data_IF_053596102360
#
_entry.id   IF_053596102360
#
_cell.length_a   1.000
_cell.length_b   1.000
_cell.length_c   1.000
_cell.angle_alpha   90.00
_cell.angle_beta   90.00
_cell.angle_gamma   90.00
#
_symmetry.space_group_name_H-M   'P 1'
#
loop_
_entity.id
_entity.type
_entity.pdbx_description
1 polymer ?
#
# COMPACT_ATOMS: atom_id res chain seq x y z
N UNK A 1 -13.26 -21.31 -4.48
CA UNK A 1 -12.07 -21.53 -5.02
C UNK A 1 -11.15 -22.53 -4.61
N UNK A 2 -10.19 -23.70 -4.47
CA UNK A 2 -9.48 -24.14 -3.49
C UNK A 2 -7.92 -22.78 -3.80
N UNK A 3 -7.64 -22.59 -2.57
CA UNK A 3 -6.65 -21.52 -2.40
C UNK A 3 -5.07 -22.48 -2.86
N UNK A 4 -4.86 -22.36 -4.25
CA UNK A 4 -3.93 -23.32 -4.99
C UNK A 4 -2.75 -22.41 -4.57
N UNK A 5 -2.14 -23.25 -3.42
CA UNK A 5 -0.81 -22.63 -2.75
C UNK A 5 0.57 -22.68 -3.85
N UNK A 6 0.34 -23.40 -5.19
CA UNK A 6 1.19 -23.53 -6.20
C UNK A 6 0.28 -23.47 -7.89
N UNK A 7 1.06 -23.21 -8.80
CA UNK A 7 0.56 -22.84 -9.98
C UNK A 7 1.80 -22.51 -11.18
N UNK A 8 1.15 -23.60 -12.07
CA UNK A 8 2.07 -23.84 -13.19
C UNK A 8 1.93 -22.64 -14.16
N UNK A 9 3.65 -22.28 -14.90
CA UNK A 9 3.55 -21.08 -15.58
C UNK A 9 3.22 -21.32 -17.02
N UNK A 10 2.64 -20.46 -17.51
CA UNK A 10 2.01 -21.02 -19.45
C UNK A 10 3.11 -20.48 -20.07
N UNK A 11 4.50 -19.86 -19.61
CA UNK A 11 5.78 -20.03 -20.67
C UNK A 11 6.82 -21.30 -20.47
N UNK A 12 7.34 -21.28 -19.15
CA UNK A 12 8.27 -22.54 -19.54
C UNK A 12 7.44 -23.28 -18.70
N UNK A 13 6.51 -23.99 -18.24
CA UNK A 13 5.91 -25.00 -17.66
C UNK A 13 6.36 -25.25 -16.10
N UNK A 14 7.12 -24.63 -15.56
CA UNK A 14 7.67 -25.06 -14.33
C UNK A 14 6.36 -24.76 -13.54
N UNK A 15 6.60 -25.56 -12.15
CA UNK A 15 5.68 -25.46 -11.04
C UNK A 15 6.77 -24.15 -9.90
N UNK A 16 5.20 -23.17 -9.57
CA UNK A 16 5.83 -21.89 -8.50
C UNK A 16 4.74 -22.27 -7.87
N UNK A 17 5.34 -21.27 -6.38
CA UNK A 17 4.19 -20.65 -5.30
C UNK A 17 3.25 -20.12 -6.10
N UNK A 18 2.32 -20.02 -5.48
CA UNK A 18 1.21 -19.04 -6.31
C UNK A 18 1.75 -17.72 -5.27
N UNK A 19 1.92 -16.51 -5.40
CA UNK A 19 1.96 -15.28 -4.47
C UNK A 19 0.73 -14.70 -4.11
N UNK A 20 0.72 -14.62 -2.55
CA UNK A 20 -0.61 -14.55 -1.83
C UNK A 20 -1.41 -13.64 -1.88
N UNK A 21 -1.25 -12.69 -3.13
CA UNK A 21 -2.22 -11.56 -2.93
C UNK A 21 -2.35 -11.80 -4.79
N UNK A 22 -1.74 -12.56 -5.40
CA UNK A 22 -2.09 -13.23 -7.06
C UNK A 22 -2.63 -14.31 -6.83
N UNK A 23 -3.30 -15.20 -6.06
CA UNK A 23 -3.47 -16.65 -5.85
C UNK A 23 -4.41 -16.52 -7.10
N UNK A 24 -4.55 -17.56 -7.74
CA UNK A 24 -5.81 -17.62 -8.82
C UNK A 24 -5.38 -17.32 -10.21
N UNK A 25 -4.59 -15.87 -9.94
CA UNK A 25 -4.44 -15.13 -10.98
C UNK A 25 -2.86 -15.23 -11.37
N UNK A 26 -2.25 -15.89 -11.06
CA UNK A 26 -0.99 -15.82 -11.44
C UNK A 26 -0.71 -16.69 -12.40
N UNK A 27 -0.64 -16.53 -13.41
CA UNK A 27 -0.02 -17.41 -14.71
C UNK A 27 1.07 -17.71 -15.23
N UNK A 28 2.20 -16.84 -14.50
CA UNK A 28 3.18 -16.85 -15.28
C UNK A 28 4.31 -16.82 -13.98
N UNK A 29 5.41 -17.44 -14.54
CA UNK A 29 6.66 -16.73 -12.85
C UNK A 29 7.14 -15.56 -13.37
N UNK A 30 8.63 -14.88 -12.59
CA UNK A 30 9.05 -14.25 -12.07
C UNK A 30 10.48 -13.99 -12.82
N UNK A 31 10.58 -15.08 -14.14
CA UNK A 31 11.73 -14.77 -14.79
C UNK A 31 11.37 -14.31 -15.99
N UNK A 32 12.54 -13.55 -16.84
CA UNK A 32 12.31 -12.40 -17.95
C UNK A 32 11.71 -12.91 -18.92
N UNK A 33 12.25 -13.49 -19.16
CA UNK A 33 11.03 -14.37 -20.27
C UNK A 33 9.73 -14.47 -20.30
N UNK A 34 9.68 -15.16 -19.36
CA UNK A 34 8.03 -15.53 -19.14
C UNK A 34 6.78 -14.30 -18.57
N UNK A 35 7.90 -13.00 -17.97
CA UNK A 35 7.01 -12.16 -17.75
C UNK A 35 6.66 -11.43 -19.52
N UNK A 36 8.15 -11.49 -20.09
CA UNK A 36 8.03 -10.58 -21.46
C UNK A 36 7.06 -11.54 -22.34
N UNK A 37 6.76 -12.86 -22.52
CA UNK A 37 5.99 -13.60 -22.86
C UNK A 37 4.67 -13.35 -22.46
N UNK A 38 4.19 -13.16 -20.89
CA UNK A 38 2.92 -12.69 -20.26
C UNK A 38 2.42 -11.29 -20.62
N UNK A 39 2.95 -10.36 -21.38
CA UNK A 39 3.13 -9.22 -21.19
C UNK A 39 2.50 -8.95 -22.71
N UNK A 40 3.37 -9.87 -24.01
CA UNK A 40 3.15 -10.16 -25.19
C UNK A 40 1.49 -11.16 -25.22
N UNK A 41 1.18 -11.87 -24.32
CA UNK A 41 0.12 -12.73 -24.76
C UNK A 41 -1.04 -11.64 -24.20
N UNK A 42 -0.63 -11.03 -23.45
CA UNK A 42 -1.83 -10.14 -23.03
C UNK A 42 -1.95 -8.89 -24.44
N UNK A 43 -1.47 -8.27 -24.71
CA UNK A 43 -1.05 -7.39 -25.70
C UNK A 43 -1.77 -8.20 -26.71
N UNK A 44 -1.54 -9.54 -27.23
CA UNK A 44 -2.18 -10.28 -28.31
C UNK A 44 -3.77 -10.60 -28.42
N UNK A 45 -4.15 -10.80 -26.89
CA UNK A 45 -5.76 -10.61 -26.98
C UNK A 45 -6.42 -9.65 -26.72
N UNK A 46 -5.44 -7.94 -26.60
CA UNK A 46 -6.01 -6.95 -26.23
C UNK A 46 -6.37 -6.67 -27.52
N UNK A 47 -5.09 -6.47 -28.59
CA UNK A 47 -4.89 -6.10 -29.83
C UNK A 47 -6.11 -7.06 -30.73
N UNK A 48 -5.93 -8.14 -30.31
CA UNK A 48 -7.13 -9.27 -31.15
C UNK A 48 -8.78 -8.56 -30.78
N UNK A 49 -8.96 -7.65 -30.15
CA UNK A 49 -10.55 -6.69 -30.99
C UNK A 49 -10.09 -6.34 -31.53
N UNK A 50 -11.42 -6.19 -32.30
CA UNK A 50 -11.42 -5.00 -33.42
C UNK A 50 -11.04 -3.91 -33.56
N UNK A 51 -11.75 -3.36 -32.70
CA UNK A 51 -11.62 -1.77 -31.79
C UNK A 51 -10.31 -1.44 -31.89
N UNK A 52 -9.26 -2.36 -30.88
CA UNK A 52 -8.61 -1.90 -30.83
C UNK A 52 -7.06 -2.32 -31.55
N UNK A 53 -7.56 -3.48 -32.69
CA UNK A 53 -5.90 -2.95 -33.67
C UNK A 53 -5.70 -1.74 -34.37
N UNK A 54 -5.83 -0.90 -34.16
CA UNK A 54 -5.30 0.60 -34.92
C UNK A 54 -5.19 1.13 -33.83
N UNK A 55 -5.27 1.15 -32.12
CA UNK A 55 -4.61 2.02 -31.35
C UNK A 55 -3.95 2.41 -30.89
N UNK A 56 -2.87 2.06 -32.00
CA UNK A 56 -1.27 2.82 -31.43
C UNK A 56 -0.86 3.24 -32.87
N UNK A 57 -1.95 3.72 -33.88
CA UNK A 57 -1.47 4.01 -35.19
C UNK A 57 -2.54 4.97 -36.37
N UNK A 58 -3.99 4.68 -35.30
CA UNK A 58 -4.92 5.29 -35.56
C UNK A 58 -4.73 6.89 -36.12
N UNK A 59 -5.68 7.15 -36.96
CA UNK A 59 -5.59 8.92 -37.08
C UNK A 59 -6.09 9.47 -36.05
N UNK A 60 -6.80 9.24 -35.21
CA UNK A 60 -7.43 9.74 -33.67
C UNK A 60 -6.53 10.09 -32.52
N UNK A 61 -5.71 8.48 -32.50
CA UNK A 61 -5.09 8.70 -31.70
C UNK A 61 -3.35 9.42 -31.91
N UNK A 62 -3.16 9.23 -32.80
CA UNK A 62 -1.88 9.95 -33.89
C UNK A 62 -2.47 11.38 -33.31
N UNK A 63 -3.41 11.95 -33.83
CA UNK A 63 -4.21 13.54 -33.91
C UNK A 63 -4.20 13.81 -32.68
N UNK A 64 -4.38 13.29 -31.05
CA UNK A 64 -4.67 13.12 -29.99
C UNK A 64 -3.09 13.75 -29.34
N UNK A 65 -2.02 13.07 -29.96
CA UNK A 65 -0.60 12.70 -29.36
C UNK A 65 -0.24 14.14 -30.36
N UNK A 66 -0.36 15.02 -31.48
CA UNK A 66 0.56 15.75 -32.29
C UNK A 66 -0.27 16.92 -31.50
N UNK A 67 -1.80 17.04 -31.03
CA UNK A 67 -2.68 18.21 -30.33
C UNK A 67 -1.78 18.45 -29.10
N UNK A 68 -1.66 17.29 -28.36
CA UNK A 68 -1.14 17.46 -27.12
C UNK A 68 0.34 18.00 -27.00
N UNK A 69 0.91 17.62 -27.87
CA UNK A 69 2.59 17.70 -28.29
C UNK A 69 2.71 19.35 -28.91
N UNK A 70 1.71 20.10 -29.74
CA UNK A 70 1.63 20.79 -29.56
C UNK A 70 1.12 22.14 -28.96
N UNK A 71 0.40 21.37 -28.17
CA UNK A 71 0.01 22.27 -26.46
C UNK A 71 1.22 22.50 -25.57
N UNK A 72 2.22 21.06 -25.30
CA UNK A 72 2.91 21.20 -24.24
C UNK A 72 4.10 20.83 -25.17
N UNK A 73 4.82 21.99 -25.51
CA UNK A 73 6.18 22.53 -26.25
C UNK A 73 7.32 21.82 -25.04
N UNK A 74 8.14 20.84 -25.85
CA UNK A 74 9.67 20.61 -24.66
C UNK A 74 9.10 20.29 -23.45
N UNK A 75 7.88 19.02 -23.59
CA UNK A 75 8.09 18.20 -22.46
C UNK A 75 8.99 17.29 -22.74
N UNK A 76 8.91 16.42 -23.61
CA UNK A 76 10.01 15.53 -23.85
C UNK A 76 11.23 15.80 -23.99
N UNK A 77 11.65 17.04 -23.48
CA UNK A 77 12.98 17.70 -23.67
C UNK A 77 13.25 17.73 -22.17
N UNK A 78 12.45 17.61 -21.17
CA UNK A 78 12.66 18.25 -19.82
C UNK A 78 13.27 16.87 -18.75
N UNK A 79 13.21 15.66 -19.57
CA UNK A 79 12.99 14.32 -19.05
C UNK A 79 14.75 14.40 -19.30
N UNK A 80 15.68 14.88 -20.22
CA UNK A 80 16.80 14.71 -20.60
C UNK A 80 17.74 16.25 -19.69
N UNK A 81 16.93 17.04 -18.65
CA UNK A 81 17.86 18.03 -17.95
C UNK A 81 17.38 17.59 -16.86
N UNK A 82 18.30 17.34 -16.18
CA UNK A 82 18.68 16.65 -14.99
C UNK A 82 17.87 15.31 -14.34
N UNK A 83 19.41 14.74 -13.97
CA UNK A 83 19.00 13.43 -12.77
C UNK A 83 17.79 13.81 -12.03
N UNK A 84 16.58 13.81 -12.55
CA UNK A 84 15.43 13.85 -11.27
C UNK A 84 16.14 12.96 -10.08
N UNK A 85 15.74 13.71 -9.32
CA UNK A 85 16.41 12.97 -7.30
C UNK A 85 15.19 12.18 -7.50
N UNK A 86 15.49 11.30 -8.03
CA UNK A 86 13.79 9.95 -7.45
C UNK A 86 13.11 10.54 -6.27
N UNK A 87 12.10 10.41 -6.51
CA UNK A 87 11.52 10.85 -4.82
C UNK A 87 11.86 10.52 -3.98
N UNK A 88 12.28 9.30 -4.08
CA UNK A 88 13.02 8.63 -2.69
C UNK A 88 14.08 9.59 -2.39
N UNK A 89 14.99 10.37 -3.27
CA UNK A 89 16.13 11.16 -2.53
C UNK A 89 15.78 12.50 -2.38
N UNK A 90 14.37 12.59 -2.88
CA UNK A 90 13.77 14.19 -1.87
C UNK A 90 13.49 14.07 -1.17
N UNK A 91 12.88 12.46 0.06
CA UNK A 91 12.88 12.40 1.29
C UNK A 91 14.10 12.65 2.01
N UNK A 92 14.11 13.90 3.06
CA UNK A 92 14.89 14.16 4.04
C UNK A 92 14.49 13.03 5.22
N UNK A 93 15.10 12.51 5.45
CA UNK A 93 14.85 11.22 6.73
C UNK A 93 14.61 12.39 7.98
N UNK A 94 13.16 12.26 8.29
CA UNK A 94 12.59 12.77 9.48
C UNK A 94 13.56 12.04 10.91
N UNK A 95 14.00 12.85 11.15
CA UNK A 95 14.75 12.50 13.05
C UNK A 95 13.17 12.14 13.43
N UNK A 96 12.76 10.87 13.93
CA UNK A 96 12.38 10.64 15.14
C UNK A 96 12.26 10.97 16.60
N UNK A 97 13.00 11.79 16.44
CA UNK A 97 13.31 12.12 18.06
C UNK A 97 12.23 11.61 19.10
N UNK A 98 12.70 10.04 19.92
CA UNK A 98 11.89 9.29 20.81
C UNK A 98 11.56 10.94 21.75
N UNK A 99 10.13 10.56 21.90
CA UNK A 99 9.44 11.97 22.53
C UNK A 99 9.44 10.85 24.11
N UNK A 100 10.11 11.70 24.77
CA UNK A 100 10.95 11.38 26.54
C UNK A 100 9.50 10.61 27.05
N UNK A 101 8.27 11.24 26.39
CA UNK A 101 7.01 10.82 26.82
C UNK A 101 6.54 8.97 26.78
N UNK A 102 6.86 8.94 25.58
CA UNK A 102 7.09 7.05 25.64
C UNK A 102 7.85 6.24 27.08
N UNK A 103 8.91 7.23 27.65
CA UNK A 103 9.79 6.34 28.70
C UNK A 103 8.78 6.55 30.09
N UNK A 104 7.76 7.07 30.14
CA UNK A 104 7.40 7.58 31.86
C UNK A 104 6.59 5.68 32.03
N UNK A 105 5.97 5.25 31.15
CA UNK A 105 5.02 4.28 30.85
C UNK A 105 5.06 3.65 30.38
N UNK A 106 5.10 2.00 30.11
CA UNK A 106 4.60 1.74 28.55
C UNK A 106 3.05 2.04 28.44
N UNK A 107 2.39 2.22 27.53
CA UNK A 107 1.23 2.56 27.18
C UNK A 107 0.33 1.48 27.16
N UNK A 108 0.62 0.20 27.22
CA UNK A 108 0.54 -0.90 28.06
C UNK A 108 0.01 -1.31 29.17
N UNK A 109 0.66 -0.42 29.93
CA UNK A 109 0.74 -0.62 31.18
C UNK A 109 -0.48 0.37 31.82
N UNK A 110 -0.61 1.61 31.35
CA UNK A 110 -1.36 2.75 31.82
C UNK A 110 -2.92 2.21 30.97
N UNK A 111 -2.86 1.67 29.74
CA UNK A 111 -4.34 0.84 29.70
C UNK A 111 -4.65 -0.31 30.25
N UNK A 112 -3.89 -1.01 31.28
CA UNK A 112 -4.29 -1.75 32.06
C UNK A 112 -4.50 -1.25 33.54
N UNK A 113 -3.85 -0.54 33.87
CA UNK A 113 -4.01 0.28 35.18
C UNK A 113 -5.35 0.97 34.96
N UNK A 114 -5.09 1.87 33.95
CA UNK A 114 -7.06 2.00 33.49
C UNK A 114 -8.01 1.15 33.50
N UNK A 115 -7.75 -0.15 32.77
CA UNK A 115 -8.88 -1.24 32.71
C UNK A 115 -9.03 -1.40 34.05
N UNK A 116 -8.17 -1.68 34.90
CA UNK A 116 -8.54 -2.70 36.59
C UNK A 116 -9.18 -1.40 37.22
N UNK A 117 -9.08 -0.09 37.14
CA UNK A 117 -9.79 1.15 37.96
C UNK A 117 -11.02 0.88 37.39
N UNK A 118 -11.40 0.81 36.34
CA UNK A 118 -12.88 0.35 35.37
C UNK A 118 -13.70 -0.06 36.37
N UNK A 119 -13.07 -1.50 35.89
CA UNK A 119 -13.40 -2.82 36.67
C UNK A 119 -14.01 -2.43 37.92
N UNK A 120 -12.85 -1.74 38.71
CA UNK A 120 -13.25 -1.99 40.09
C UNK A 120 -14.36 -0.88 40.64
N UNK A 121 -14.34 0.09 39.71
CA UNK A 121 -15.33 1.09 40.02
C UNK A 121 -16.79 0.24 39.55
N UNK A 122 -17.19 -0.17 38.55
CA UNK A 122 -18.28 -1.07 38.11
C UNK A 122 -18.53 -2.02 39.31
N UNK A 123 -17.87 -2.65 39.74
CA UNK A 123 -18.00 -3.53 41.32
C UNK A 123 -18.28 -2.91 42.20
N UNK A 124 -17.84 -1.54 42.74
CA UNK A 124 -18.10 -0.37 43.81
C UNK A 124 -20.42 -0.18 43.68
N UNK A 125 -19.90 0.07 42.23
CA UNK A 125 -21.57 0.17 42.14
C UNK A 125 -22.60 -1.02 42.12
N UNK A 126 -22.29 -2.00 41.99
CA UNK A 126 -22.80 -2.50 41.83
C UNK A 126 -22.79 -4.03 43.07
N UNK A 127 -21.62 -3.85 44.19
CA UNK A 127 -21.76 -3.90 45.31
C UNK A 127 -22.29 -2.86 46.44
N UNK A 128 -22.75 -1.29 45.86
CA UNK A 128 -23.70 -0.62 46.50
C UNK A 128 -23.02 0.32 47.51
N UNK A 129 -21.59 0.30 47.32
CA UNK A 129 -21.17 1.10 47.92
C UNK A 129 -21.06 3.02 47.41
N UNK A 130 -21.49 3.86 48.27
CA UNK A 130 -21.67 5.15 47.82
C UNK A 130 -20.15 5.97 47.71
N UNK A 131 -19.43 6.94 46.81
CA UNK A 131 -18.24 7.42 46.59
C UNK A 131 -17.79 7.69 48.31
N UNK A 132 -16.76 7.32 48.47
CA UNK A 132 -15.43 8.31 49.43
C UNK A 132 -15.43 9.68 48.70
N UNK A 133 -16.18 10.46 49.20
CA UNK A 133 -15.51 11.94 48.94
C UNK A 133 -14.46 12.19 49.47
N UNK A 134 -13.06 13.08 48.55
CA UNK A 134 -11.85 13.25 49.32
C UNK A 134 -12.70 14.27 50.04
N UNK A 135 -11.34 13.24 51.19
CA UNK A 135 -11.27 14.45 52.70
C UNK A 135 -10.14 15.15 52.04
N UNK A 136 -10.64 16.61 51.97
CA UNK A 136 -9.58 18.12 52.20
C UNK A 136 -9.08 17.69 53.53
N UNK A 137 -7.43 17.90 53.56
CA UNK A 137 -6.87 18.07 54.90
C UNK A 137 -6.02 19.43 54.62
N UNK A 138 -6.97 20.04 56.38
CA UNK A 138 -6.39 21.26 56.67
C UNK A 138 -5.15 21.90 56.37
N UNK A 139 -4.59 22.61 56.33
CA UNK A 139 -3.73 23.85 55.98
C UNK A 139 -3.33 23.68 57.38
N UNK A 140 -1.69 23.78 57.62
CA UNK A 140 -0.91 24.90 58.61
C UNK A 140 -0.97 26.19 57.75
#
# INVERSE_FOLDING_TARGET
>A
MANKKETKCLCCGEILPADVRNRGRQKYCTKGACRAAGKAARQRRWLGKSENQGYFSGPEHVERVRVWRAAHPGYWRSHRRGRGVALQDAFVPQVVEPSEDLSSRALQDDIAATTRQLLQLGQDILAGHPRHAPETPAAP
#
